data_IF_556385531714
#
_entry.id   IF_556385531714
#
_cell.length_a   1.000
_cell.length_b   1.000
_cell.length_c   1.000
_cell.angle_alpha   90.00
_cell.angle_beta   90.00
_cell.angle_gamma   90.00
#
_symmetry.space_group_name_H-M   'P 1'
#
loop_
_entity.id
_entity.type
_entity.pdbx_description
1 polymer ?
#
# COMPACT_ATOMS: atom_id res chain seq x y z
N UNK A 1 1.41 10.86 -12.94
CA UNK A 1 2.43 9.89 -12.71
C UNK A 1 2.51 8.64 -13.15
N UNK A 2 3.40 8.22 -13.98
CA UNK A 2 3.78 6.98 -14.44
C UNK A 2 3.64 5.92 -14.01
N UNK A 3 3.22 4.70 -13.84
CA UNK A 3 3.62 3.81 -13.26
C UNK A 3 5.16 3.18 -13.15
N UNK A 4 6.45 3.40 -13.69
CA UNK A 4 7.59 3.33 -13.43
C UNK A 4 8.37 4.10 -12.81
N UNK A 5 7.68 5.52 -12.69
CA UNK A 5 7.82 6.72 -11.72
C UNK A 5 7.35 6.47 -10.46
N UNK A 6 6.34 5.12 -9.77
CA UNK A 6 5.72 4.86 -8.77
C UNK A 6 6.92 4.29 -8.07
N UNK A 7 7.36 3.35 -8.87
CA UNK A 7 8.33 2.41 -8.81
C UNK A 7 9.17 3.03 -7.86
N UNK A 8 10.03 3.77 -8.44
CA UNK A 8 11.27 4.75 -7.73
C UNK A 8 10.08 5.97 -7.00
N UNK A 9 9.57 6.25 -6.53
CA UNK A 9 8.84 7.10 -5.78
C UNK A 9 8.53 6.75 -4.79
N UNK A 10 7.64 6.11 -4.82
CA UNK A 10 6.92 5.48 -3.69
C UNK A 10 7.46 3.60 -3.68
N UNK A 11 7.67 3.26 -4.34
CA UNK A 11 8.10 1.53 -3.57
C UNK A 11 9.22 1.47 -2.91
N UNK A 12 10.33 2.22 -3.71
CA UNK A 12 11.78 2.32 -3.28
C UNK A 12 12.05 3.07 -1.66
N UNK A 13 11.07 4.05 -1.32
CA UNK A 13 11.21 4.88 0.29
C UNK A 13 10.22 3.99 0.78
N UNK A 14 9.17 3.49 0.31
CA UNK A 14 8.48 2.44 1.64
C UNK A 14 9.93 1.39 1.87
N UNK A 15 10.55 0.42 1.04
CA UNK A 15 11.36 0.26 1.29
C UNK A 15 12.52 0.50 2.18
N UNK A 16 13.07 1.83 1.83
CA UNK A 16 14.11 2.56 2.69
C UNK A 16 13.56 2.85 4.24
N UNK A 17 12.51 3.29 4.15
CA UNK A 17 11.35 3.79 5.22
C UNK A 17 11.53 2.30 6.63
N UNK A 18 11.35 1.16 5.99
CA UNK A 18 11.36 0.00 6.62
C UNK A 18 13.06 -0.26 6.83
N UNK A 19 13.49 -0.54 5.95
CA UNK A 19 15.31 -0.48 6.06
C UNK A 19 15.91 0.08 7.29
N UNK A 20 14.79 1.60 7.43
CA UNK A 20 15.64 2.78 8.39
C UNK A 20 14.90 2.58 9.81
N UNK A 21 13.77 1.10 9.91
CA UNK A 21 13.26 1.18 11.55
C UNK A 21 13.96 -0.60 11.63
N UNK A 22 15.01 -0.94 10.71
CA UNK A 22 15.19 -2.41 10.61
C UNK A 22 14.62 -3.52 10.78
N UNK A 23 13.54 -3.05 10.20
CA UNK A 23 12.74 -4.56 9.43
C UNK A 23 13.04 -5.12 8.22
N UNK A 24 12.98 -5.91 7.87
CA UNK A 24 13.21 -6.49 6.45
C UNK A 24 12.32 -7.19 5.68
N UNK A 25 11.80 -6.06 5.38
CA UNK A 25 10.41 -6.80 4.41
C UNK A 25 10.94 -7.44 2.79
N UNK A 26 10.32 -8.50 2.53
CA UNK A 26 10.35 -8.95 1.27
C UNK A 26 10.25 -7.60 0.08
N UNK A 27 11.02 -7.62 -0.35
CA UNK A 27 11.21 -7.14 -1.88
C UNK A 27 11.00 -7.58 -3.29
N UNK A 28 10.53 -8.89 -3.05
CA UNK A 28 10.28 -10.32 -4.15
C UNK A 28 8.83 -9.83 -4.30
N UNK A 29 8.06 -9.04 -3.22
CA UNK A 29 6.49 -9.32 -2.85
C UNK A 29 5.69 -8.10 -4.04
N UNK A 30 5.45 -8.86 -5.04
CA UNK A 30 4.57 -8.13 -6.25
C UNK A 30 3.77 -7.34 -5.53
N UNK A 31 4.14 -5.71 -6.00
CA UNK A 31 3.42 -4.62 -5.84
C UNK A 31 2.62 -4.34 -7.23
N UNK A 32 1.26 -4.23 -6.96
CA UNK A 32 0.41 -4.54 -8.37
C UNK A 32 -0.22 -2.65 -8.48
N UNK A 33 0.19 -1.85 -9.45
CA UNK A 33 -0.88 -0.65 -9.69
C UNK A 33 -1.91 -1.14 -10.38
N UNK A 34 -3.52 -0.75 -9.87
CA UNK A 34 -4.88 -0.78 -10.23
C UNK A 34 -5.69 0.36 -10.08
N UNK A 35 -6.42 0.60 -10.94
CA UNK A 35 -7.37 1.89 -11.09
C UNK A 35 -8.59 1.55 -9.93
N UNK A 36 -9.49 2.39 -9.87
CA UNK A 36 -10.81 2.37 -9.51
C UNK A 36 -11.80 1.39 -9.66
N UNK A 37 -11.48 0.97 -11.08
CA UNK A 37 -12.55 0.22 -11.57
C UNK A 37 -12.40 -1.44 -11.07
N UNK A 38 -11.17 -1.48 -11.29
CA UNK A 38 -10.37 -2.87 -10.33
C UNK A 38 -10.32 -3.28 -9.34
N UNK A 39 -10.09 -1.64 -8.67
CA UNK A 39 -10.58 -1.88 -6.78
C UNK A 39 -11.26 -1.74 -6.53
N UNK A 40 -12.73 -1.50 -6.93
CA UNK A 40 -13.94 -1.75 -6.52
C UNK A 40 -14.72 -3.26 -6.52
N UNK A 41 -13.69 -4.29 -7.24
CA UNK A 41 -14.33 -5.45 -6.63
C UNK A 41 -13.52 -5.94 -5.33
N UNK A 42 -13.46 -5.56 -4.78
CA UNK A 42 -12.93 -5.47 -3.25
C UNK A 42 -13.66 -4.10 -1.87
N UNK A 43 -14.66 -3.84 -2.82
CA UNK A 43 -15.34 -2.81 -1.81
C UNK A 43 -15.63 -3.93 -0.34
N UNK A 44 -15.51 -3.21 0.59
CA UNK A 44 -16.37 -3.70 1.90
C UNK A 44 -17.82 -3.40 1.47
N UNK A 45 -18.63 -4.56 1.67
CA UNK A 45 -19.98 -4.35 1.58
C UNK A 45 -20.60 -3.82 2.85
N UNK A 46 -19.76 -3.90 4.41
CA UNK A 46 -20.30 -3.11 5.51
C UNK A 46 -20.75 -1.73 5.36
N UNK A 47 -19.09 -1.09 5.23
CA UNK A 47 -19.24 0.75 4.94
C UNK A 47 -19.32 0.98 3.84
N UNK A 48 -19.72 0.07 2.85
CA UNK A 48 -19.60 0.82 1.44
C UNK A 48 -17.99 1.26 0.72
N UNK A 49 -17.41 0.98 1.45
CA UNK A 49 -15.80 1.94 1.48
C UNK A 49 -15.16 1.06 0.55
N UNK A 50 -14.49 1.69 -0.34
CA UNK A 50 -13.41 0.76 -1.81
C UNK A 50 -12.15 1.55 -1.34
N UNK A 51 -11.75 0.11 -0.87
CA UNK A 51 -10.01 0.27 0.01
C UNK A 51 -9.02 1.28 -1.34
N UNK A 52 -8.32 1.41 -0.34
CA UNK A 52 -6.73 2.21 -1.22
C UNK A 52 -5.88 1.34 -1.54
N UNK A 53 -5.42 0.51 -0.81
CA UNK A 53 -5.12 -0.70 -1.07
C UNK A 53 -5.26 -2.05 -0.31
N UNK A 54 -4.89 -3.42 -0.49
CA UNK A 54 -4.81 -4.70 -0.22
C UNK A 54 -3.83 -5.51 -0.31
N UNK A 55 -3.64 -6.05 1.04
CA UNK A 55 -2.48 -7.17 0.74
C UNK A 55 -3.59 -8.41 0.41
N UNK A 56 -2.96 -9.44 -0.51
CA UNK A 56 -4.11 -10.55 -0.76
C UNK A 56 -3.09 -11.77 -0.72
N UNK A 57 -3.71 -12.54 -0.21
CA UNK A 57 -3.14 -13.93 0.19
C UNK A 57 -3.73 -15.35 -0.51
N UNK A 58 -2.77 -15.90 -1.60
CA UNK A 58 -3.40 -17.31 -2.27
C UNK A 58 -4.55 -16.92 -3.20
N UNK A 59 -4.12 -15.89 -4.13
CA UNK A 59 -5.01 -14.85 -5.12
C UNK A 59 -4.98 -15.40 -6.12
N UNK A 60 -5.55 -16.17 -7.27
CA UNK A 60 -4.91 -16.71 -8.21
C UNK A 60 -5.42 -16.43 -9.16
N UNK A 61 -6.72 -15.39 -9.16
CA UNK A 61 -7.44 -14.61 -10.41
C UNK A 61 -6.51 -14.06 -11.15
N UNK A 62 -6.61 -13.34 -12.17
CA UNK A 62 -5.58 -12.44 -13.13
C UNK A 62 -6.84 -10.96 -12.18
N UNK A 63 -5.86 -9.78 -12.34
CA UNK A 63 -6.32 -8.79 -12.21
C UNK A 63 -5.85 -7.71 -12.91
N UNK A 64 -6.12 -6.67 -13.43
CA UNK A 64 -6.06 -5.68 -14.28
C UNK A 64 -5.06 -4.62 -13.86
N UNK A 65 -3.96 -4.46 -14.37
CA UNK A 65 -2.83 -3.65 -13.92
C UNK A 65 -2.83 -2.68 -14.65
N UNK A 66 -2.08 -1.66 -14.16
CA UNK A 66 -1.85 -0.18 -14.76
C UNK A 66 -0.17 -0.73 -15.20
N UNK A 67 -0.23 -0.75 -16.42
CA UNK A 67 1.46 -1.01 -17.17
C UNK A 67 1.60 0.36 -17.80
N UNK A 68 1.16 1.31 -17.86
CA UNK A 68 1.38 2.75 -19.05
C UNK A 68 0.29 3.50 -18.39
N UNK A 69 0.82 4.66 -18.00
CA UNK A 69 -0.12 5.70 -17.90
C UNK A 69 0.79 6.99 -18.79
N UNK A 70 0.52 7.81 -19.62
CA UNK A 70 0.82 8.73 -20.44
C UNK A 70 0.11 9.91 -20.48
N UNK A 71 0.34 11.20 -20.18
CA UNK A 71 -0.69 12.30 -20.44
C UNK A 71 0.18 13.35 -21.35
N UNK A 72 -0.40 13.30 -22.22
CA UNK A 72 -0.44 14.17 -23.06
C UNK A 72 -1.78 15.62 -23.57
N UNK A 73 -1.02 16.77 -23.11
CA UNK A 73 -2.14 17.88 -22.67
C UNK A 73 -3.02 17.55 -21.77
N UNK A 74 -4.74 17.77 -22.49
CA UNK A 74 -5.43 17.27 -21.03
C UNK A 74 -5.95 16.16 -21.60
N UNK A 75 -4.93 15.14 -22.23
CA UNK A 75 -6.01 13.31 -22.33
C UNK A 75 -4.41 12.66 -21.54
N UNK A 76 -5.43 11.59 -20.75
CA UNK A 76 -4.48 10.42 -20.41
C UNK A 76 -5.07 8.99 -20.92
N UNK A 77 -4.48 8.93 -21.69
CA UNK A 77 -4.20 7.50 -21.93
C UNK A 77 -3.58 6.72 -21.30
N UNK A 78 -4.19 5.45 -20.92
CA UNK A 78 -3.80 3.82 -19.88
C UNK A 78 -3.60 3.15 -20.21
N UNK A 79 -2.51 2.73 -20.24
CA UNK A 79 -2.73 0.98 -20.76
C UNK A 79 -2.47 0.11 -19.66
N UNK A 80 -3.80 -0.95 -19.52
CA UNK A 80 -3.78 -1.99 -18.68
C UNK A 80 -3.33 -3.50 -19.00
N UNK A 81 -3.10 -3.91 -18.38
CA UNK A 81 -2.67 -5.25 -18.78
C UNK A 81 -2.47 -6.78 -17.66
N UNK A 82 -3.75 -7.81 -18.24
CA UNK A 82 -3.67 -8.50 -17.09
C UNK A 82 -2.74 -8.98 -16.24
N UNK A 83 -2.55 -9.06 -15.02
CA UNK A 83 -1.27 -9.80 -14.33
C UNK A 83 -1.63 -11.34 -14.01
N UNK A 84 -1.63 -11.87 -14.30
CA UNK A 84 -1.67 -13.46 -14.30
C UNK A 84 -1.00 -13.87 -12.94
N UNK A 85 -1.17 -15.08 -12.36
CA UNK A 85 -0.35 -15.47 -11.19
C UNK A 85 0.51 -16.71 -11.97
N UNK A 86 1.90 -16.77 -12.03
CA UNK A 86 2.42 -17.40 -12.19
C UNK A 86 3.13 -18.44 -11.38
N UNK A 87 3.68 -19.93 -11.48
CA UNK A 87 4.11 -20.68 -10.58
C UNK A 87 5.30 -20.40 -9.83
N UNK A 88 6.10 -19.37 -10.29
CA UNK A 88 6.98 -18.33 -10.08
C UNK A 88 6.93 -17.44 -8.75
N UNK A 89 5.54 -16.76 -8.12
CA UNK A 89 5.02 -15.64 -7.16
C UNK A 89 5.09 -16.81 -6.33
N UNK A 90 4.78 -17.80 -5.76
CA UNK A 90 4.75 -18.15 -4.81
C UNK A 90 6.37 -17.50 -3.48
N UNK A 91 6.01 -17.09 -2.63
CA UNK A 91 6.75 -16.70 -2.12
C UNK A 91 6.81 -18.22 -0.78
N UNK A 92 8.10 -18.34 -0.50
CA UNK A 92 8.46 -19.29 0.58
C UNK A 92 7.98 -18.67 1.78
N UNK A 93 6.20 -18.47 2.72
CA UNK A 93 6.14 -17.65 3.73
C UNK A 93 6.98 -19.62 5.16
N UNK A 94 7.59 -18.44 5.74
CA UNK A 94 8.49 -19.28 6.73
C UNK A 94 7.43 -20.12 7.76
N UNK A 95 6.44 -19.61 7.85
CA UNK A 95 5.25 -20.23 8.78
C UNK A 95 4.27 -21.53 8.31
N UNK A 96 4.13 -22.55 8.60
CA UNK A 96 3.82 -23.67 8.72
C UNK A 96 3.94 -24.15 7.41
N UNK A 97 5.40 -24.19 6.85
CA UNK A 97 5.87 -24.97 6.05
C UNK A 97 5.02 -25.24 4.55
N UNK A 98 4.60 -23.85 4.50
CA UNK A 98 3.50 -24.26 2.92
C UNK A 98 3.98 -22.56 1.69
N UNK A 99 4.23 -23.12 0.88
CA UNK A 99 4.11 -21.63 0.29
C UNK A 99 2.89 -21.23 -0.27
N UNK A 100 3.28 -19.78 0.07
CA UNK A 100 2.31 -19.02 -0.32
C UNK A 100 2.10 -17.77 -0.94
N UNK A 101 1.42 -17.42 -1.68
CA UNK A 101 1.70 -16.45 -2.90
C UNK A 101 0.77 -14.99 -2.28
N UNK A 102 1.53 -14.20 -2.49
CA UNK A 102 1.50 -12.68 -1.38
C UNK A 102 1.81 -11.80 -2.30
N UNK A 103 0.44 -10.78 -2.69
CA UNK A 103 0.45 -9.48 -3.83
C UNK A 103 -0.33 -8.28 -3.02
N UNK A 104 0.47 -7.31 -3.42
CA UNK A 104 0.16 -5.84 -3.17
C UNK A 104 -0.90 -5.58 -3.61
N UNK A 105 -2.10 -4.94 -3.42
CA UNK A 105 -2.46 -4.23 -5.05
C UNK A 105 -2.63 -2.48 -4.55
N UNK A 106 -2.42 -1.72 -4.92
CA UNK A 106 -2.07 -0.17 -4.84
C UNK A 106 -2.69 0.51 -6.10
N UNK A 107 -3.91 1.14 -5.08
CA UNK A 107 -4.80 2.26 -5.84
C UNK A 107 -3.55 3.58 -7.20
N UNK A 108 -3.91 2.97 -7.77
CA UNK A 108 -3.24 4.55 -8.53
C UNK A 108 -3.69 5.83 -8.69
N UNK A 109 -2.66 6.41 -8.94
CA UNK A 109 -3.60 7.97 -9.40
C UNK A 109 -3.85 9.10 -8.29
N UNK A 110 -3.27 8.20 -6.90
CA UNK A 110 -3.62 9.42 -5.59
C UNK A 110 -2.02 9.85 -5.54
N UNK A 111 -2.13 10.91 -4.91
CA UNK A 111 -0.73 11.85 -4.39
C UNK A 111 0.52 10.52 -3.84
N UNK A 112 1.24 10.66 -4.03
CA UNK A 112 2.65 9.83 -3.89
C UNK A 112 3.23 9.70 -2.07
N UNK A 113 2.57 10.69 -1.41
CA UNK A 113 2.57 10.42 0.05
C UNK A 113 1.64 9.48 0.63
N UNK A 114 0.42 9.57 -0.21
CA UNK A 114 -0.69 8.56 0.12
C UNK A 114 -0.86 7.94 -0.50
N UNK A 115 -0.28 7.19 -1.69
CA UNK A 115 -0.47 6.22 -2.16
C UNK A 115 1.50 5.51 -0.92
N UNK A 116 2.54 5.98 -0.90
CA UNK A 116 3.27 5.30 -0.09
C UNK A 116 2.72 5.20 1.19
N UNK A 117 1.99 6.29 2.23
CA UNK A 117 1.21 5.83 3.37
C UNK A 117 0.83 4.43 3.44
N UNK A 118 -0.41 3.90 2.11
CA UNK A 118 -1.01 2.89 1.67
C UNK A 118 -0.13 1.86 1.45
N UNK A 119 0.72 1.92 0.72
CA UNK A 119 1.65 0.62 0.70
C UNK A 119 2.46 0.29 2.06
N UNK A 120 3.13 1.23 2.95
CA UNK A 120 3.56 0.91 4.02
C UNK A 120 2.40 -0.04 4.97
N UNK A 121 1.21 0.54 4.47
CA UNK A 121 0.01 -0.58 5.69
C UNK A 121 0.04 -1.61 5.04
N UNK A 122 0.27 -1.76 3.83
CA UNK A 122 -0.16 -3.24 2.79
C UNK A 122 0.99 -4.30 3.35
N UNK A 123 2.42 -3.56 3.45
CA UNK A 123 3.46 -3.96 3.49
C UNK A 123 3.33 -4.89 4.47
N UNK A 124 3.05 -4.26 5.99
CA UNK A 124 2.97 -4.73 7.61
C UNK A 124 1.89 -5.44 7.60
N UNK A 125 1.05 -5.95 6.92
CA UNK A 125 0.21 -6.77 6.58
C UNK A 125 0.85 -8.15 5.92
N UNK A 126 1.76 -7.69 5.05
CA UNK A 126 2.85 -9.42 4.20
C UNK A 126 3.37 -9.62 5.45
N UNK A 127 4.33 -8.15 6.23
CA UNK A 127 5.27 -8.86 6.92
C UNK A 127 5.03 -9.86 8.16
N UNK A 128 3.52 -9.18 8.49
CA UNK A 128 3.54 -10.34 10.11
C UNK A 128 2.67 -10.98 9.17
N UNK A 129 2.38 -11.65 8.11
CA UNK A 129 2.38 -12.95 7.16
C UNK A 129 3.34 -14.01 7.53
N UNK A 130 4.59 -13.33 6.96
CA UNK A 130 5.73 -13.74 6.75
C UNK A 130 6.46 -13.84 8.48
N UNK A 131 6.16 -13.23 9.03
CA UNK A 131 6.38 -13.25 10.72
C UNK A 131 5.62 -14.36 11.67
N UNK A 132 4.44 -15.12 10.84
CA UNK A 132 3.37 -15.94 11.37
C UNK A 132 2.73 -15.39 12.18
N UNK A 133 2.67 -14.38 12.34
CA UNK A 133 2.01 -13.50 13.50
C UNK A 133 0.12 -13.58 13.07
N UNK A 134 0.35 -13.18 11.51
CA UNK A 134 -0.98 -13.82 10.68
C UNK A 134 -1.57 -15.29 9.99
N UNK A 135 -2.42 -15.97 10.22
CA UNK A 135 -2.47 -17.05 10.00
C UNK A 135 -2.43 -18.24 10.54
N UNK A 136 -0.69 -18.84 11.28
CA UNK A 136 -0.49 -19.25 12.00
C UNK A 136 -0.86 -19.50 13.53
N UNK A 137 -0.57 -18.01 13.94
CA UNK A 137 -1.22 -17.31 15.18
C UNK A 137 -2.30 -16.19 14.36
N UNK A 138 -3.74 -16.19 14.84
CA UNK A 138 -4.12 -15.38 15.16
C UNK A 138 -4.66 -14.07 15.82
N UNK A 139 -3.45 -13.12 15.32
CA UNK A 139 -3.28 -11.66 16.11
C UNK A 139 -4.89 -11.38 15.96
N UNK A 140 -5.89 -10.62 16.59
CA UNK A 140 -6.93 -10.05 16.42
C UNK A 140 -7.03 -8.78 15.71
N UNK A 141 -7.88 -9.33 14.96
CA UNK A 141 -8.05 -8.08 13.40
C UNK A 141 -7.77 -6.24 14.15
N UNK A 142 -8.56 -6.19 14.93
CA UNK A 142 -7.95 -4.95 15.57
C UNK A 142 -6.37 -4.68 15.87
N UNK A 143 -5.81 -5.49 16.58
CA UNK A 143 -4.53 -5.14 16.64
C UNK A 143 -3.60 -5.47 15.52
N UNK A 144 -3.64 -6.60 14.62
CA UNK A 144 -3.09 -6.17 13.39
C UNK A 144 -3.42 -5.09 12.38
N UNK A 145 -4.93 -4.50 12.20
CA UNK A 145 -4.80 -3.64 11.49
C UNK A 145 -4.34 -2.22 12.11
N UNK A 146 -4.22 -2.30 13.78
CA UNK A 146 -3.96 -1.13 14.43
C UNK A 146 -2.60 -0.62 14.34
N UNK A 147 -1.66 -2.17 14.10
CA UNK A 147 -0.47 -1.95 13.92
C UNK A 147 0.07 -1.85 12.36
N UNK A 148 -0.77 -2.11 11.40
CA UNK A 148 -0.70 -1.81 9.83
C UNK A 148 -0.60 0.26 9.85
N UNK A 149 -1.80 0.49 11.10
CA UNK A 149 -2.15 1.94 10.62
C UNK A 149 -0.64 2.84 11.36
N UNK A 150 -0.34 2.51 12.41
CA UNK A 150 0.94 3.09 12.52
C UNK A 150 2.32 2.57 12.14
N UNK A 151 2.05 2.18 11.00
CA UNK A 151 3.19 2.18 9.96
C UNK A 151 2.79 3.00 8.91
N UNK A 152 1.46 2.62 8.71
CA UNK A 152 0.99 4.32 7.86
C UNK A 152 1.50 5.81 7.89
N UNK A 153 1.32 6.46 9.62
CA UNK A 153 1.50 7.27 10.39
C UNK A 153 2.65 7.26 9.87
N UNK A 154 3.80 6.74 10.52
CA UNK A 154 5.13 6.57 10.84
C UNK A 154 5.91 6.87 9.35
N UNK A 155 5.56 5.58 8.24
CA UNK A 155 5.58 6.34 6.76
C UNK A 155 5.68 7.98 6.30
N UNK A 156 4.46 8.91 6.87
CA UNK A 156 3.89 9.80 6.54
C UNK A 156 5.03 11.03 7.59
N UNK A 157 4.80 10.34 8.71
CA UNK A 157 6.60 11.41 9.16
C UNK A 157 7.77 11.29 8.60
N UNK A 158 7.82 10.25 8.06
CA UNK A 158 9.01 9.69 7.54
C UNK A 158 9.26 10.33 6.29
N UNK A 159 8.56 10.51 5.42
CA UNK A 159 8.27 11.18 3.79
C UNK A 159 8.56 12.86 4.01
N UNK A 160 8.11 13.64 5.42
CA UNK A 160 8.54 14.86 5.48
C UNK A 160 9.61 14.92 6.24
N UNK A 161 9.96 13.97 7.04
CA UNK A 161 11.57 14.28 7.72
C UNK A 161 12.99 14.30 6.99
N UNK A 162 13.02 13.54 6.08
CA UNK A 162 13.88 12.65 5.21
C UNK A 162 14.59 14.47 4.03
N UNK A 163 13.26 15.27 3.64
CA UNK A 163 13.67 16.20 2.78
C UNK A 163 13.74 15.45 1.44
N UNK A 164 12.97 14.53 1.38
CA UNK A 164 12.64 13.88 -0.22
C UNK A 164 12.53 14.98 -1.27
N UNK A 165 13.59 14.83 -2.15
CA UNK A 165 14.12 15.76 -3.30
C UNK A 165 12.32 15.60 -3.85
N UNK A 166 11.95 17.20 -3.46
CA UNK A 166 10.55 17.27 -4.50
C UNK A 166 11.31 18.02 -5.20
N UNK A 167 12.25 18.27 -6.30
CA UNK A 167 12.24 18.56 -7.60
C UNK A 167 11.38 18.23 -8.33
N UNK A 168 10.78 16.93 -8.45
CA UNK A 168 9.92 16.30 -9.43
C UNK A 168 8.57 16.97 -9.03
N UNK A 169 8.56 17.64 -8.33
CA UNK A 169 6.78 18.67 -8.15
C UNK A 169 6.79 19.74 -8.06
N UNK A 170 5.68 20.60 -8.84
CA UNK A 170 5.73 21.88 -8.89
C UNK A 170 5.05 22.34 -7.24
N UNK A 171 5.21 23.52 -7.02
CA UNK A 171 4.85 24.43 -5.86
C UNK A 171 3.39 24.10 -5.33
N UNK A 172 2.65 24.27 -6.67
CA UNK A 172 1.11 24.09 -5.70
C UNK A 172 1.34 22.23 -5.24
N UNK A 173 1.92 21.04 -6.57
CA UNK A 173 1.47 19.97 -6.18
C UNK A 173 2.59 19.62 -4.13
N UNK A 174 3.62 20.27 -4.38
CA UNK A 174 4.23 20.47 -2.86
C UNK A 174 2.98 20.96 -1.42
N UNK A 175 2.31 21.63 -1.91
CA UNK A 175 1.29 22.97 -1.10
C UNK A 175 -0.01 21.55 -0.75
N UNK A 176 -0.38 20.98 -1.54
CA UNK A 176 -1.00 19.91 -1.96
C UNK A 176 -0.34 18.55 -0.64
N UNK A 177 0.56 18.13 -1.25
CA UNK A 177 1.48 16.86 -0.13
C UNK A 177 1.31 17.40 1.34
N UNK A 178 2.19 18.33 1.42
CA UNK A 178 2.24 19.44 2.83
C UNK A 178 0.91 19.73 4.00
N UNK A 179 -0.66 19.38 3.29
CA UNK A 179 -1.75 19.57 3.72
C UNK A 179 -2.46 18.24 3.93
N UNK A 180 -2.49 17.05 2.86
CA UNK A 180 -2.55 15.78 2.53
C UNK A 180 -2.07 14.74 4.11
N UNK A 181 -0.72 15.03 4.55
CA UNK A 181 -0.95 14.23 5.38
C UNK A 181 -1.14 14.39 6.56
N UNK A 182 -1.21 15.68 7.41
CA UNK A 182 -1.89 16.04 8.45
C UNK A 182 -3.44 15.53 8.35
N UNK A 183 -4.18 16.13 7.50
CA UNK A 183 -5.67 15.48 7.44
C UNK A 183 -5.88 13.97 7.11
N UNK A 184 -4.61 13.29 6.32
CA UNK A 184 -4.41 11.97 6.53
C UNK A 184 -4.51 11.57 7.79
N UNK A 185 -3.95 11.79 8.75
CA UNK A 185 -3.14 11.70 10.02
C UNK A 185 -4.73 11.70 10.83
N UNK A 186 -5.02 12.67 11.03
CA UNK A 186 -6.38 12.93 11.33
C UNK A 186 -7.83 11.94 11.16
N UNK A 187 -7.63 11.51 9.99
CA UNK A 187 -8.58 10.48 9.91
C UNK A 187 -8.53 9.58 10.24
N UNK A 188 -6.86 8.72 10.53
CA UNK A 188 -6.51 7.80 10.76
C UNK A 188 -6.80 7.55 12.54
N UNK A 189 -7.09 9.06 13.04
CA UNK A 189 -7.29 8.89 14.71
C UNK A 189 -9.05 9.01 14.79
N UNK A 190 -9.32 9.52 13.44
CA UNK A 190 -11.08 9.52 14.07
C UNK A 190 -11.79 8.17 13.08
N UNK A 191 -11.10 7.17 12.93
CA UNK A 191 -11.34 6.23 11.69
C UNK A 191 -12.83 6.28 11.97
N UNK A 192 -13.83 6.31 11.20
CA UNK A 192 -15.31 5.51 11.24
C UNK A 192 -15.72 4.19 11.53
N UNK A 193 -14.77 2.96 11.25
CA UNK A 193 -14.31 2.32 12.07
C UNK A 193 -13.70 1.65 12.81
N UNK A 194 -14.37 0.95 13.92
CA UNK A 194 -13.96 1.11 15.32
C UNK A 194 -12.93 -0.10 15.62
N UNK A 195 -12.23 -0.85 14.14
CA UNK A 195 -11.22 -1.86 14.51
C UNK A 195 -10.15 -0.89 14.12
N UNK A 196 -10.52 -0.31 13.32
CA UNK A 196 -9.17 0.94 12.79
C UNK A 196 -8.59 2.06 13.86
N UNK A 197 -9.95 2.19 14.35
CA UNK A 197 -9.58 3.44 15.43
C UNK A 197 -9.22 2.93 16.51
N UNK A 198 -9.82 2.12 17.17
CA UNK A 198 -8.94 1.47 18.11
C UNK A 198 -7.90 0.78 18.66
N UNK A 199 -7.72 0.24 17.86
CA UNK A 199 -6.14 -0.40 17.34
C UNK A 199 -5.23 0.72 16.99
N UNK A 200 -5.39 1.63 16.57
CA UNK A 200 -4.71 3.05 16.44
C UNK A 200 -4.34 3.64 17.99
N UNK A 201 -5.50 3.87 18.34
CA UNK A 201 -5.24 4.74 19.82
C UNK A 201 -4.84 3.91 20.87
N UNK A 202 -4.82 2.54 20.99
CA UNK A 202 -4.25 2.28 22.12
C UNK A 202 -2.55 2.47 22.39
#
# INVERSE_FOLDING_TARGET
MDPEKCKVLIFENVHRFYASLNLKVDEDIPILLVDKDEMIKFKNKKTETIPTGIAMYNYYKPIMTINRCTKYEDRIKVEKKANKVTKLQLLPAFCCGQREMIRLLLRFGWPDVIMGMTLAHEMMHAWLRFQGLIGCFKLERWLEEGICQVMSHKYGEWYFSRGVDYSYKTKEQLDITNKLYPYRAELLRNHSDEIYREGFNQ
#
